data_IF_847044907117
#
_entry.id   IF_847044907117
#
_cell.length_a   1.000
_cell.length_b   1.000
_cell.length_c   1.000
_cell.angle_alpha   90.00
_cell.angle_beta   90.00
_cell.angle_gamma   90.00
#
_symmetry.space_group_name_H-M   'P 1'
#
loop_
_entity.id
_entity.type
_entity.pdbx_description
1 polymer ?
#
# COMPACT_ATOMS: atom_id res chain seq x y z
N UNK A 1 16.30 -23.07 10.97
CA UNK A 1 16.20 -21.79 10.31
C UNK A 1 15.12 -21.25 10.25
N UNK A 2 14.10 -20.21 11.41
CA UNK A 2 13.35 -20.21 11.96
C UNK A 2 12.31 -19.55 10.95
N UNK A 3 10.90 -20.23 11.39
CA UNK A 3 9.73 -20.27 10.45
C UNK A 3 8.78 -18.70 10.62
N UNK A 4 9.83 -18.25 11.31
CA UNK A 4 9.01 -16.66 11.48
C UNK A 4 8.96 -15.51 10.52
N UNK A 5 9.90 -15.86 8.86
CA UNK A 5 10.12 -15.20 7.56
C UNK A 5 9.71 -15.84 6.77
N UNK A 6 8.53 -16.81 6.69
CA UNK A 6 7.93 -17.18 5.40
C UNK A 6 7.59 -16.02 4.89
N UNK A 7 7.60 -16.01 3.72
CA UNK A 7 6.45 -15.07 2.40
C UNK A 7 5.07 -14.84 3.17
N UNK A 8 4.47 -16.05 3.69
CA UNK A 8 2.93 -16.06 3.86
C UNK A 8 2.65 -15.39 5.63
N UNK A 9 4.07 -15.18 6.12
CA UNK A 9 4.18 -14.58 7.19
C UNK A 9 4.66 -13.30 7.06
N UNK A 10 5.21 -13.18 6.47
CA UNK A 10 5.35 -11.54 6.17
C UNK A 10 4.07 -10.75 5.59
N UNK A 11 3.61 -11.09 4.62
CA UNK A 11 1.96 -10.74 4.18
C UNK A 11 1.03 -10.03 5.11
N UNK A 12 0.94 -11.92 6.20
CA UNK A 12 0.48 -11.69 7.38
C UNK A 12 0.82 -10.39 8.20
N UNK A 13 1.94 -10.10 8.61
CA UNK A 13 2.22 -9.07 9.04
C UNK A 13 2.17 -7.57 8.69
N UNK A 14 2.17 -7.50 7.20
CA UNK A 14 1.52 -5.96 6.51
C UNK A 14 0.35 -6.00 7.16
N UNK A 15 -0.16 -6.96 6.65
CA UNK A 15 -2.23 -6.98 7.45
C UNK A 15 -2.12 -6.50 8.10
N UNK A 16 -1.27 -6.93 9.35
CA UNK A 16 -1.76 -6.52 10.76
C UNK A 16 -0.91 -4.89 10.83
N UNK A 17 -0.07 -4.69 10.93
CA UNK A 17 0.26 -3.25 10.89
C UNK A 17 0.02 -2.24 10.53
N UNK A 18 -0.85 -2.77 8.94
CA UNK A 18 -1.35 -2.09 8.18
C UNK A 18 -2.82 -1.68 8.84
N UNK A 19 -3.13 -2.79 10.00
CA UNK A 19 -4.15 -2.80 10.78
C UNK A 19 -4.02 -1.07 12.19
N UNK A 20 -2.76 -1.52 12.50
CA UNK A 20 -2.58 -0.77 14.22
C UNK A 20 -2.42 0.59 13.18
N UNK A 21 -1.39 1.20 11.93
CA UNK A 21 -1.69 2.21 11.29
C UNK A 21 -2.86 2.97 10.91
N UNK A 22 -4.21 1.92 10.72
CA UNK A 22 -5.78 2.13 10.93
C UNK A 22 -6.45 2.56 12.28
N UNK A 23 -5.68 2.01 12.99
CA UNK A 23 -6.13 2.47 14.32
C UNK A 23 -6.02 3.89 14.72
N UNK A 24 -4.78 4.66 14.48
CA UNK A 24 -4.22 5.96 14.43
C UNK A 24 -5.42 6.80 14.13
N UNK A 25 -6.26 6.21 13.34
CA UNK A 25 -7.35 7.05 12.82
C UNK A 25 -8.93 6.38 13.01
N UNK A 26 -9.27 5.61 14.09
CA UNK A 26 -10.04 5.01 14.09
C UNK A 26 -11.37 5.43 14.74
N UNK A 27 -10.65 6.67 15.40
CA UNK A 27 -11.79 7.56 16.62
C UNK A 27 -12.32 9.10 16.27
N UNK A 28 -10.89 9.31 15.21
CA UNK A 28 -10.63 11.45 15.05
C UNK A 28 -9.95 10.92 13.49
N UNK A 29 -9.98 12.17 12.53
CA UNK A 29 -8.95 12.48 11.39
C UNK A 29 -7.69 12.97 12.39
N UNK A 30 -7.62 13.99 13.67
CA UNK A 30 -6.73 14.15 14.71
C UNK A 30 -5.89 12.95 14.52
N UNK A 31 -4.20 12.90 14.39
CA UNK A 31 -3.43 11.59 14.68
C UNK A 31 -2.30 12.68 15.65
N UNK A 32 -1.61 10.90 16.20
CA UNK A 32 -0.44 11.53 16.53
C UNK A 32 0.69 11.15 15.75
N UNK A 33 1.57 12.70 15.36
CA UNK A 33 2.54 12.16 14.09
C UNK A 33 3.09 11.29 14.61
N UNK A 34 4.13 10.97 15.59
CA UNK A 34 4.75 10.22 16.01
C UNK A 34 4.26 8.54 15.37
N UNK A 35 2.91 8.28 16.24
CA UNK A 35 2.36 6.92 16.33
C UNK A 35 2.12 6.66 14.88
N UNK A 36 1.91 7.65 13.57
CA UNK A 36 1.63 6.75 12.62
C UNK A 36 2.51 7.22 11.54
N UNK A 37 3.63 7.67 12.30
CA UNK A 37 5.38 7.50 11.64
C UNK A 37 5.44 6.11 12.14
N UNK A 38 5.80 5.87 13.44
CA UNK A 38 6.21 4.32 13.14
C UNK A 38 4.78 3.25 13.02
N UNK A 39 3.63 3.34 13.09
CA UNK A 39 3.17 2.04 12.27
C UNK A 39 3.55 2.22 10.96
N UNK A 40 3.56 3.15 10.07
CA UNK A 40 3.96 3.72 8.46
C UNK A 40 5.39 2.76 8.33
N UNK A 41 6.40 3.37 9.45
CA UNK A 41 7.60 2.64 8.95
C UNK A 41 7.43 0.69 8.83
N UNK A 42 6.95 0.87 10.45
CA UNK A 42 6.60 -0.91 10.57
C UNK A 42 5.91 -2.04 9.48
N UNK A 43 4.66 -1.45 8.49
CA UNK A 43 3.97 -1.59 7.43
C UNK A 43 5.04 -1.49 6.06
N UNK A 44 5.86 -0.36 5.77
CA UNK A 44 6.99 -0.87 5.02
C UNK A 44 7.78 -1.38 5.61
N UNK A 45 8.46 -1.87 6.33
CA UNK A 45 9.72 -3.00 6.44
C UNK A 45 8.71 -4.40 6.57
N UNK A 46 8.08 -4.63 6.73
CA UNK A 46 7.56 -5.55 6.21
C UNK A 46 7.53 -5.89 4.97
N UNK A 47 7.00 -4.82 4.48
CA UNK A 47 6.69 -4.61 2.87
C UNK A 47 8.40 -5.25 1.93
N UNK A 48 9.97 -4.34 3.01
CA UNK A 48 10.69 -4.91 2.05
C UNK A 48 11.47 -6.53 2.65
N UNK A 49 10.95 -6.46 3.38
CA UNK A 49 11.53 -7.72 3.96
C UNK A 49 10.83 -8.88 3.20
N UNK A 50 9.37 -8.77 2.79
CA UNK A 50 8.39 -9.55 1.76
C UNK A 50 9.87 -9.43 0.52
N UNK A 51 9.70 -8.39 -0.18
CA UNK A 51 10.27 -8.20 -1.40
C UNK A 51 11.38 -9.19 -1.34
N UNK A 52 12.29 -8.61 -0.46
CA UNK A 52 13.24 -9.70 -0.14
C UNK A 52 13.43 -11.40 -0.08
N UNK A 53 12.71 -11.50 0.39
CA UNK A 53 12.37 -13.24 0.44
C UNK A 53 11.68 -13.63 -0.76
N UNK A 54 11.08 -12.40 -1.09
CA UNK A 54 10.77 -13.46 -2.87
C UNK A 54 11.64 -12.97 -3.79
N UNK A 55 12.39 -12.13 -3.87
CA UNK A 55 13.48 -12.06 -4.58
C UNK A 55 13.42 -10.89 -6.05
N UNK A 56 12.41 -9.87 -5.06
CA UNK A 56 12.18 -8.85 -6.32
C UNK A 56 12.62 -7.15 -5.61
N UNK A 57 13.23 -6.38 -6.54
CA UNK A 57 13.33 -5.04 -6.16
C UNK A 57 12.13 -4.40 -5.61
N UNK A 58 11.59 -4.18 -5.15
CA UNK A 58 10.51 -2.97 -4.33
C UNK A 58 10.48 -2.33 -5.13
N UNK A 59 11.00 -1.21 -5.30
CA UNK A 59 11.43 0.21 -5.79
C UNK A 59 10.57 -0.22 -7.93
N UNK A 60 11.39 -1.02 -8.07
CA UNK A 60 11.10 -1.54 -9.61
C UNK A 60 9.50 -2.22 -9.78
N UNK A 61 9.21 -2.81 -8.84
CA UNK A 61 7.60 -3.00 -9.38
C UNK A 61 6.61 -1.81 -8.03
N UNK A 62 7.25 -1.07 -7.77
CA UNK A 62 6.24 0.38 -7.38
C UNK A 62 6.50 1.03 -8.68
N UNK A 63 7.47 0.93 -8.88
CA UNK A 63 7.55 2.55 -10.41
C UNK A 63 6.73 1.46 -11.86
N UNK A 64 6.91 0.23 -11.97
CA UNK A 64 6.05 -0.56 -13.47
C UNK A 64 4.67 -0.55 -12.85
N UNK A 65 4.54 -0.30 -11.56
CA UNK A 65 2.79 -0.51 -11.58
C UNK A 65 2.31 1.18 -11.34
N UNK A 66 3.11 2.11 -11.15
CA UNK A 66 2.64 3.57 -11.38
C UNK A 66 2.75 3.81 -12.58
N UNK A 67 3.53 3.22 -13.34
CA UNK A 67 3.69 3.69 -14.94
C UNK A 67 2.37 2.82 -15.22
N UNK A 68 1.70 1.81 -14.92
CA UNK A 68 0.77 1.43 -15.79
C UNK A 68 0.03 1.90 -15.44
N UNK A 69 -0.33 1.97 -14.25
CA UNK A 69 -1.62 3.15 -13.31
C UNK A 69 -1.65 4.80 -14.30
N UNK A 70 -0.59 5.36 -15.08
CA UNK A 70 -0.99 6.61 -15.45
C UNK A 70 -1.16 6.47 -16.87
N UNK A 71 -0.62 5.09 -17.15
CA UNK A 71 -1.26 4.47 -18.74
C UNK A 71 -2.72 4.75 -18.45
N UNK A 72 -3.55 4.46 -17.91
CA UNK A 72 -5.26 3.99 -17.38
C UNK A 72 -5.84 5.38 -16.67
N UNK A 73 -5.17 5.77 -16.20
CA UNK A 73 -5.54 7.79 -15.81
C UNK A 73 -4.40 8.38 -16.01
N UNK A 74 -5.08 9.06 -17.29
CA UNK A 74 -4.00 10.53 -17.59
C UNK A 74 -4.19 11.81 -15.79
N UNK A 75 -2.83 12.00 -15.90
CA UNK A 75 -3.17 12.81 -14.65
C UNK A 75 -3.71 14.02 -14.49
N UNK A 76 -4.13 14.51 -15.39
CA UNK A 76 -5.24 15.61 -15.40
C UNK A 76 -6.49 14.99 -14.48
N UNK A 77 -6.71 13.70 -14.68
CA UNK A 77 -8.31 13.28 -13.19
C UNK A 77 -7.55 13.06 -12.13
N UNK A 78 -6.54 13.06 -11.95
CA UNK A 78 -5.95 12.54 -10.13
C UNK A 78 -5.80 13.36 -9.02
N UNK A 79 -6.09 14.84 -9.49
CA UNK A 79 -5.41 15.76 -8.70
C UNK A 79 -7.16 16.27 -7.87
N UNK A 80 -7.56 15.19 -7.04
CA UNK A 80 -8.56 16.11 -5.83
C UNK A 80 -9.60 15.04 -5.61
N UNK A 81 -9.51 13.85 -6.60
CA UNK A 81 -10.15 12.68 -5.86
C UNK A 81 -10.03 11.53 -5.77
N UNK A 82 -9.71 11.25 -4.69
CA UNK A 82 -10.68 9.59 -4.43
C UNK A 82 -11.90 9.53 -4.31
N UNK A 83 -12.56 8.98 -5.84
CA UNK A 83 -13.29 8.85 -5.93
C UNK A 83 -13.52 7.31 -6.47
N UNK A 84 -13.44 6.42 -5.46
CA UNK A 84 -13.88 4.75 -5.98
C UNK A 84 -14.97 4.96 -6.77
N UNK A 85 -15.27 4.78 -8.11
CA UNK A 85 -15.89 4.34 -8.53
C UNK A 85 -16.03 2.96 -9.50
N UNK A 86 -16.13 2.17 -9.04
CA UNK A 86 -16.86 0.93 -9.80
C UNK A 86 -17.71 1.46 -10.93
N UNK A 87 -17.84 0.79 -12.12
CA UNK A 87 -18.61 1.29 -13.08
C UNK A 87 -17.93 2.47 -13.86
N UNK A 88 -16.76 1.84 -15.32
CA UNK A 88 -16.94 2.45 -16.80
C UNK A 88 -17.59 1.12 -17.69
N UNK A 89 -18.56 0.94 -17.49
CA UNK A 89 -19.06 0.28 -18.88
C UNK A 89 -20.09 1.38 -19.83
N UNK A 90 -19.86 1.30 -20.97
CA UNK A 90 -20.16 2.00 -22.07
C UNK A 90 -19.76 3.24 -22.51
N UNK A 91 -19.02 3.50 -24.07
CA UNK A 91 -18.68 4.41 -24.31
C UNK A 91 -20.02 4.49 -25.66
N UNK A 92 -20.78 5.64 -25.57
CA UNK A 92 -21.34 5.55 -27.19
C UNK A 92 -20.48 5.96 -27.92
N UNK A 93 -20.39 5.59 -29.01
CA UNK A 93 -19.84 6.11 -30.57
C UNK A 93 -19.66 7.52 -31.09
#
# INVERSE_FOLDING_TARGET
MSAVNSPENLAKSISIEAGELLECFQWSADFDQEQVEAELADVVTYCIHLANKIGVDLDAIVMKKLESTKAKYPVELARGRMTKYTKLSEAPE
#
